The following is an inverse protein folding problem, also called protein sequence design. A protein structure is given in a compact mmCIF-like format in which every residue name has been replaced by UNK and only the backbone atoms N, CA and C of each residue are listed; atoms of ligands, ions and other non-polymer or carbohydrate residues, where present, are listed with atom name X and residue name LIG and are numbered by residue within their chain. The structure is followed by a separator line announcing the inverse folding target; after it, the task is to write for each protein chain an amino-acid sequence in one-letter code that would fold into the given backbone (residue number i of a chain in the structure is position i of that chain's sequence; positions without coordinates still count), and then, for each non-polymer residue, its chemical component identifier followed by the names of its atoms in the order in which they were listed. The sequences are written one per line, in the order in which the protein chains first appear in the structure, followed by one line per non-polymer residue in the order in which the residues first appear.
data_IF_212785176094
#
_entry.id   IF_212785176094
#
_cell.length_a   1.000
_cell.length_b   1.000
_cell.length_c   1.000
_cell.angle_alpha   90.00
_cell.angle_beta   90.00
_cell.angle_gamma   90.00
#
_symmetry.space_group_name_H-M   'P 1'
#
loop_
_entity.id
_entity.type
_entity.pdbx_description
1 polymer ?
#
# COMPACT_ATOMS: atom_id res chain seq x y z
N UNK A 1 16.13 -27.93 -2.08
CA UNK A 1 16.33 -27.34 -0.79
C UNK A 1 14.66 -27.09 -0.54
N UNK A 2 14.06 -28.32 0.35
CA UNK A 2 13.29 -28.40 1.16
C UNK A 2 12.86 -27.24 2.10
N UNK A 3 11.76 -26.07 1.52
CA UNK A 3 11.54 -25.76 2.57
C UNK A 3 10.37 -26.17 3.68
N UNK A 4 10.81 -26.47 4.24
CA UNK A 4 10.14 -27.38 5.91
C UNK A 4 9.51 -25.55 6.39
N UNK A 5 8.40 -26.02 5.92
CA UNK A 5 7.81 -24.32 6.48
C UNK A 5 7.58 -24.99 8.37
N UNK A 6 8.00 -24.19 9.16
CA UNK A 6 7.89 -24.30 10.33
C UNK A 6 6.33 -24.18 10.63
N UNK A 7 6.19 -25.46 11.65
CA UNK A 7 4.50 -25.12 12.53
C UNK A 7 4.61 -23.53 13.25
N UNK A 8 3.38 -23.32 13.01
CA UNK A 8 3.38 -21.73 13.53
C UNK A 8 4.15 -20.61 12.67
N UNK A 9 4.24 -20.42 11.89
CA UNK A 9 4.62 -19.75 10.56
C UNK A 9 3.03 -18.87 10.01
N UNK A 10 3.31 -17.19 10.58
CA UNK A 10 2.20 -16.75 9.66
C UNK A 10 1.96 -16.83 8.49
N UNK A 11 2.34 -17.69 7.58
CA UNK A 11 2.12 -17.90 6.58
C UNK A 11 1.49 -19.16 6.14
N UNK A 12 1.68 -20.05 7.00
CA UNK A 12 0.57 -21.68 6.88
C UNK A 12 -0.37 -21.25 7.98
N UNK A 13 -0.56 -20.13 8.69
CA UNK A 13 -1.91 -19.76 9.42
C UNK A 13 -2.76 -18.93 8.51
N UNK A 14 -2.35 -17.62 7.51
CA UNK A 14 -2.82 -17.33 7.28
C UNK A 14 -3.36 -18.16 5.70
N UNK A 15 -2.40 -18.98 5.32
CA UNK A 15 -2.82 -19.76 4.05
C UNK A 15 -4.29 -20.98 4.66
N UNK A 16 -3.93 -21.34 5.43
CA UNK A 16 -5.19 -21.90 6.46
C UNK A 16 -6.49 -21.51 6.59
N UNK A 17 -6.52 -20.35 7.16
CA UNK A 17 -8.04 -19.16 6.79
C UNK A 17 -8.36 -19.26 5.58
N UNK A 18 -7.44 -18.60 4.85
CA UNK A 18 -8.24 -18.56 3.54
C UNK A 18 -8.58 -19.57 2.94
N UNK A 19 -7.80 -21.06 2.93
CA UNK A 19 -8.32 -21.82 2.26
C UNK A 19 -9.39 -22.22 3.25
N UNK A 20 -9.92 -21.70 4.21
CA UNK A 20 -11.19 -21.74 5.39
C UNK A 20 -12.37 -21.03 4.93
N UNK A 21 -12.08 -19.82 3.68
CA UNK A 21 -12.94 -19.33 3.61
C UNK A 21 -13.79 -19.61 2.51
N UNK A 22 -15.09 -19.30 2.60
CA UNK A 22 -16.59 -20.18 1.35
C UNK A 22 -16.57 -19.14 1.01
N UNK A 23 -17.38 -19.50 -0.05
CA UNK A 23 -18.01 -18.62 -0.99
C UNK A 23 -19.66 -18.80 -0.57
N UNK A 24 -20.24 -18.24 -0.01
CA UNK A 24 -21.76 -18.38 0.12
C UNK A 24 -22.65 -18.22 -1.32
N UNK A 25 -23.31 -19.17 -1.60
CA UNK A 25 -23.93 -19.50 -3.26
C UNK A 25 -25.88 -19.14 -2.81
N UNK A 26 -26.06 -17.97 -3.19
CA UNK A 26 -27.65 -17.90 -3.46
C UNK A 26 -28.65 -17.86 -4.63
N UNK A 27 -29.22 -18.18 -4.13
CA UNK A 27 -29.99 -17.98 -5.85
C UNK A 27 -31.03 -17.40 -6.03
N UNK A 28 -31.96 -17.39 -4.64
CA UNK A 28 -32.67 -16.66 -4.07
C UNK A 28 -32.60 -14.91 -4.52
N UNK A 29 -33.38 -14.30 -4.74
CA UNK A 29 -33.09 -12.59 -5.00
C UNK A 29 -31.48 -12.57 -5.59
N UNK A 30 -30.71 -13.15 -6.40
CA UNK A 30 -29.60 -13.64 -6.91
C UNK A 30 -29.61 -12.42 -8.24
N UNK A 31 -28.27 -11.71 -7.97
CA UNK A 31 -28.31 -10.59 -9.62
C UNK A 31 -26.90 -10.61 -10.14
N UNK A 32 -26.81 -10.14 -11.79
CA UNK A 32 -25.46 -9.77 -12.16
C UNK A 32 -24.82 -9.80 -11.45
N UNK A 33 -23.41 -10.40 -11.32
CA UNK A 33 -22.22 -9.46 -10.54
C UNK A 33 -21.92 -8.67 -11.57
N UNK A 34 -20.83 -7.61 -10.18
CA UNK A 34 -20.10 -6.74 -11.19
C UNK A 34 -19.18 -6.70 -10.55
N UNK A 35 -17.40 -6.36 -10.75
CA UNK A 35 -16.55 -6.31 -10.36
C UNK A 35 -16.10 -5.02 -10.24
N UNK A 36 -16.90 -3.97 -10.66
CA UNK A 36 -17.31 -2.43 -10.21
C UNK A 36 -17.21 -1.95 -8.97
N UNK A 37 -15.57 -1.40 -8.41
CA UNK A 37 -15.93 -0.85 -7.07
C UNK A 37 -15.75 0.79 -7.51
N UNK A 38 -16.24 1.40 -6.01
CA UNK A 38 -16.21 2.82 -6.11
C UNK A 38 -15.29 2.64 -5.03
N UNK A 39 -14.15 4.02 -5.04
CA UNK A 39 -13.14 4.17 -3.92
C UNK A 39 -12.64 5.68 -4.17
N UNK A 40 -12.49 6.44 -3.18
CA UNK A 40 -12.41 7.79 -3.08
C UNK A 40 -12.90 8.20 -3.88
N UNK A 41 -14.32 8.21 -4.55
CA UNK A 41 -15.01 9.51 -5.66
C UNK A 41 -14.52 8.48 -6.74
N UNK A 42 -13.90 7.36 -7.15
CA UNK A 42 -13.70 7.14 -8.11
C UNK A 42 -14.16 5.88 -8.50
N UNK A 43 -14.32 5.27 -9.92
CA UNK A 43 -14.75 3.77 -10.10
C UNK A 43 -14.37 3.14 -10.78
N UNK A 44 -13.86 1.84 -10.23
CA UNK A 44 -12.50 1.38 -10.99
C UNK A 44 -13.52 0.08 -11.43
N UNK A 45 -13.07 -0.72 -12.75
CA UNK A 45 -13.32 -1.78 -12.85
C UNK A 45 -13.17 -3.11 -12.43
N UNK A 46 -12.63 -3.26 -11.68
CA UNK A 46 -11.79 -4.16 -10.20
C UNK A 46 -11.70 -3.69 -9.08
N UNK A 47 -12.10 -5.00 -8.44
CA UNK A 47 -11.64 -4.34 -6.40
C UNK A 47 -9.86 -5.31 -6.56
N UNK A 48 -9.92 -5.29 -7.20
CA UNK A 48 -7.96 -6.04 -7.46
C UNK A 48 -6.98 -4.95 -7.54
N UNK A 49 -6.71 -4.41 -6.84
CA UNK A 49 -5.04 -3.45 -6.85
C UNK A 49 -3.54 -4.05 -6.54
N UNK A 50 -3.12 -3.09 -7.02
CA UNK A 50 -1.45 -3.56 -6.99
C UNK A 50 -0.90 -3.62 -5.43
N UNK A 51 0.08 -4.30 -5.09
CA UNK A 51 0.57 -4.14 -3.84
C UNK A 51 1.36 -2.62 -4.09
N UNK A 52 1.56 -2.50 -2.34
CA UNK A 52 2.60 -1.28 -2.72
C UNK A 52 4.38 -1.76 -2.61
N UNK A 53 4.19 -2.07 -3.88
CA UNK A 53 5.79 -2.13 -4.36
C UNK A 53 6.65 -1.45 -4.44
N UNK A 54 7.84 -1.43 -4.22
CA UNK A 54 9.08 -0.04 -4.46
C UNK A 54 10.16 -0.98 -5.65
N UNK A 55 10.93 -0.35 -5.76
CA UNK A 55 12.14 -0.34 -6.75
C UNK A 55 11.95 -1.53 -7.67
N UNK A 56 10.78 -1.19 -8.47
CA UNK A 56 10.71 -2.11 -9.76
C UNK A 56 11.81 -1.86 -10.61
N UNK A 57 12.31 -0.47 -10.71
CA UNK A 57 13.51 -0.47 -11.56
C UNK A 57 14.61 -1.49 -11.39
N UNK A 58 14.91 -2.05 -10.41
CA UNK A 58 15.95 -3.13 -10.55
C UNK A 58 15.32 -4.01 -11.17
N UNK A 59 14.35 -4.63 -11.66
CA UNK A 59 14.00 -5.73 -12.27
C UNK A 59 13.60 -5.22 -13.52
N UNK A 60 12.93 -4.45 -13.89
CA UNK A 60 12.69 -3.44 -15.08
C UNK A 60 12.83 -2.03 -15.55
N UNK A 61 13.51 -1.44 -16.79
CA UNK A 61 13.63 -0.34 -16.62
C UNK A 61 12.25 0.46 -16.32
N UNK A 62 11.95 1.68 -15.16
CA UNK A 62 10.86 1.86 -15.18
C UNK A 62 9.56 1.33 -15.31
N UNK A 63 10.13 0.46 -14.35
CA UNK A 63 9.19 -0.91 -13.53
C UNK A 63 7.77 -0.40 -12.94
N UNK A 64 8.24 0.76 -11.95
CA UNK A 64 7.58 1.52 -11.42
C UNK A 64 5.99 2.18 -12.48
N UNK A 65 6.34 2.46 -12.90
CA UNK A 65 5.45 3.42 -14.20
C UNK A 65 5.05 2.54 -15.05
N UNK A 66 5.83 1.24 -15.74
CA UNK A 66 4.41 0.18 -16.52
C UNK A 66 4.03 -0.52 -15.59
N UNK A 67 4.13 -0.44 -13.95
CA UNK A 67 3.42 -0.94 -13.32
C UNK A 67 2.02 -0.03 -13.00
N UNK A 68 2.05 0.93 -12.61
CA UNK A 68 1.20 1.93 -13.23
C UNK A 68 0.17 1.95 -14.34
N UNK A 69 0.77 1.78 -15.49
CA UNK A 69 0.29 1.46 -16.79
C UNK A 69 -0.46 0.79 -17.37
N UNK A 70 0.11 -0.71 -16.19
CA UNK A 70 -0.74 -1.60 -16.70
C UNK A 70 -1.93 -1.96 -15.44
N UNK A 71 -1.85 -1.00 -14.15
CA UNK A 71 -3.33 -0.77 -13.48
C UNK A 71 -3.94 0.42 -14.35
N UNK A 72 -3.99 0.90 -15.09
CA UNK A 72 -4.28 2.15 -15.47
C UNK A 72 -5.28 1.13 -16.59
N UNK A 73 -4.57 0.52 -17.26
CA UNK A 73 -5.51 -0.07 -18.52
C UNK A 73 -6.05 -1.17 -17.93
N UNK A 74 -5.97 -1.90 -16.73
CA UNK A 74 -6.71 -2.64 -16.23
C UNK A 74 -7.89 -2.42 -15.68
N UNK A 75 -8.00 -1.03 -15.46
CA UNK A 75 -9.00 0.03 -14.59
C UNK A 75 -8.75 -0.56 -12.88
N UNK A 76 -7.66 -0.27 -12.63
CA UNK A 76 -7.11 -0.92 -11.22
C UNK A 76 -6.76 0.53 -10.46
N UNK A 77 -6.46 0.13 -9.16
CA UNK A 77 -5.89 1.09 -8.14
C UNK A 77 -4.70 0.48 -8.41
N UNK A 78 -3.76 1.26 -8.82
CA UNK A 78 -2.14 1.35 -8.01
C UNK A 78 -1.78 1.91 -6.97
N UNK A 79 -0.89 0.58 -5.39
CA UNK A 79 -0.20 1.24 -4.83
C UNK A 79 1.35 1.26 -5.32
N UNK A 80 1.80 2.34 -4.72
CA UNK A 80 2.98 2.64 -4.54
C UNK A 80 3.90 2.28 -2.92
N UNK A 81 4.57 1.83 -2.69
CA UNK A 81 5.74 1.87 -1.58
C UNK A 81 6.88 2.67 -1.61
N UNK A 82 7.94 2.58 -1.14
CA UNK A 82 8.95 3.62 -1.50
C UNK A 82 9.44 4.26 -2.01
N UNK A 83 10.26 5.04 -2.56
CA UNK A 83 10.75 5.01 -3.63
C UNK A 83 10.86 7.07 -3.83
N UNK A 84 11.57 7.64 -4.92
CA UNK A 84 11.94 8.87 -4.96
C UNK A 84 10.22 9.54 -5.32
N UNK A 85 10.02 11.18 -5.76
CA UNK A 85 9.12 12.14 -5.61
C UNK A 85 8.84 12.24 -6.93
N UNK A 86 9.73 12.43 -8.03
CA UNK A 86 9.98 11.92 -9.28
C UNK A 86 9.67 10.23 -9.87
N UNK A 87 9.73 9.39 -9.05
CA UNK A 87 9.04 8.17 -9.68
C UNK A 87 7.79 8.44 -9.65
N UNK A 88 6.92 8.87 -8.15
CA UNK A 88 5.41 9.13 -8.17
C UNK A 88 5.02 9.93 -9.08
N UNK A 89 5.83 10.70 -9.82
CA UNK A 89 5.13 11.68 -10.74
C UNK A 89 5.19 10.71 -12.36
N UNK A 90 6.08 10.02 -11.98
CA UNK A 90 6.35 9.08 -13.20
C UNK A 90 5.22 8.36 -13.49
N UNK A 91 4.71 7.49 -12.56
CA UNK A 91 3.39 6.67 -12.27
C UNK A 91 2.14 7.42 -12.59
N UNK A 92 1.88 8.62 -11.96
CA UNK A 92 0.61 9.31 -12.18
C UNK A 92 0.36 10.00 -13.39
N UNK A 93 1.83 9.99 -14.55
CA UNK A 93 1.53 10.56 -15.69
C UNK A 93 1.31 9.79 -16.56
N UNK A 94 1.30 8.43 -16.25
CA UNK A 94 0.67 7.17 -16.65
C UNK A 94 -0.88 7.53 -17.17
N UNK A 95 -1.36 7.99 -16.28
CA UNK A 95 -3.14 8.19 -16.24
C UNK A 95 -3.54 7.21 -14.85
N UNK A 96 -2.87 6.69 -14.35
CA UNK A 96 -3.50 5.66 -13.15
C UNK A 96 -3.60 6.42 -11.97
N UNK A 97 -4.17 5.87 -11.14
CA UNK A 97 -5.05 6.28 -9.77
C UNK A 97 -4.08 5.97 -8.98
N UNK A 98 -2.93 6.21 -8.10
CA UNK A 98 -2.17 6.07 -7.43
C UNK A 98 -2.29 6.18 -6.40
N UNK A 99 -2.06 5.05 -5.35
CA UNK A 99 -2.37 5.51 -3.58
C UNK A 99 -0.98 5.42 -3.26
N UNK A 100 -0.18 6.14 -2.29
CA UNK A 100 1.31 6.46 -1.88
C UNK A 100 1.08 5.81 -0.50
N UNK A 101 2.17 5.16 -0.26
CA UNK A 101 2.48 4.73 1.04
C UNK A 101 3.86 4.79 1.59
N UNK A 102 3.89 5.96 2.38
CA UNK A 102 5.17 6.30 3.01
C UNK A 102 5.15 5.24 4.05
N UNK A 103 7.01 4.97 4.62
CA UNK A 103 7.40 4.78 5.86
C UNK A 103 7.76 5.48 6.68
N UNK A 104 7.89 5.19 7.90
CA UNK A 104 8.13 5.80 9.07
C UNK A 104 8.95 5.98 9.64
N UNK A 105 9.96 7.16 8.60
CA UNK A 105 11.28 7.63 9.08
C UNK A 105 11.52 8.38 9.92
N UNK A 106 12.07 8.32 10.80
CA UNK A 106 12.81 9.05 12.00
C UNK A 106 12.66 10.83 11.96
N UNK A 107 12.88 11.11 9.95
CA UNK A 107 12.76 12.22 9.96
C UNK A 107 11.40 12.87 9.73
N UNK A 108 10.93 13.09 10.32
CA UNK A 108 9.37 13.84 10.34
C UNK A 108 9.15 14.51 9.05
N UNK A 109 10.24 15.55 9.00
CA UNK A 109 9.75 16.71 7.64
C UNK A 109 10.30 15.99 6.73
N UNK A 110 10.98 15.11 6.14
CA UNK A 110 10.91 14.16 4.91
C UNK A 110 9.32 13.47 5.05
N UNK A 111 8.86 12.92 6.23
CA UNK A 111 7.49 12.41 5.79
C UNK A 111 6.10 13.51 5.70
N UNK A 112 6.24 14.76 6.28
CA UNK A 112 5.45 15.31 6.07
C UNK A 112 5.75 15.86 4.16
N UNK A 113 6.73 16.24 3.82
CA UNK A 113 7.59 16.37 2.54
C UNK A 113 6.70 15.42 1.14
N UNK A 114 6.74 14.26 1.69
CA UNK A 114 6.25 13.05 0.99
C UNK A 114 5.08 13.40 0.51
N UNK A 115 4.38 13.62 1.95
CA UNK A 115 2.88 13.48 1.93
C UNK A 115 2.23 14.93 0.98
N UNK A 116 3.10 16.11 1.41
CA UNK A 116 2.69 17.30 0.12
C UNK A 116 2.69 17.29 -0.62
N UNK A 117 3.72 16.20 -1.81
CA UNK A 117 4.36 16.12 -2.49
C UNK A 117 3.22 14.80 -3.03
N UNK A 118 2.32 13.77 -2.61
CA UNK A 118 1.64 13.37 -3.34
C UNK A 118 0.98 13.42 -2.84
N UNK A 119 0.31 14.73 -2.52
CA UNK A 119 -1.42 15.58 -2.83
C UNK A 119 -1.29 16.54 -3.93
N UNK A 120 -0.14 17.38 -4.06
CA UNK A 120 0.36 18.41 -4.66
C UNK A 120 0.57 17.58 -6.34
N UNK A 121 1.27 15.80 -6.74
CA UNK A 121 1.02 15.38 -7.92
C UNK A 121 -0.03 14.92 -7.85
N UNK A 122 -1.18 15.04 -7.67
CA UNK A 122 -2.68 14.15 -7.77
C UNK A 122 -2.87 12.46 -7.70
N UNK A 123 -2.21 12.31 -6.13
CA UNK A 123 -2.05 10.90 -5.64
C UNK A 123 -4.13 10.60 -5.36
N UNK A 124 -4.53 9.56 -5.60
CA UNK A 124 -5.79 9.25 -5.34
C UNK A 124 -5.87 9.15 -3.66
N UNK A 125 -4.59 8.75 -3.01
CA UNK A 125 -4.72 8.81 -1.77
C UNK A 125 -3.28 9.27 -1.14
N UNK A 126 -2.80 8.93 0.38
CA UNK A 126 -1.90 8.30 0.50
C UNK A 126 -1.85 7.80 1.94
N UNK A 127 -0.97 7.26 1.85
CA UNK A 127 -0.59 6.26 3.13
C UNK A 127 0.78 5.87 4.02
N UNK A 128 0.70 5.44 5.02
CA UNK A 128 1.45 5.03 5.55
C UNK A 128 2.01 3.49 6.46
N UNK A 129 2.96 2.61 6.02
CA UNK A 129 2.96 2.17 6.38
C UNK A 129 3.56 1.49 7.95
N UNK A 130 2.67 1.15 8.90
CA UNK A 130 3.34 0.97 10.80
C UNK A 130 3.78 -0.22 10.89
N UNK A 131 3.80 -1.00 9.92
CA UNK A 131 4.62 -2.54 10.36
C UNK A 131 5.90 -3.20 10.44
N UNK A 132 6.25 -1.94 9.76
CA UNK A 132 7.87 -2.49 9.43
C UNK A 132 8.47 -0.95 10.30
N UNK A 133 9.15 -1.33 11.33
CA UNK A 133 10.11 -0.18 11.90
C UNK A 133 11.44 -0.72 12.42
N UNK A 134 11.38 -2.11 12.48
CA UNK A 134 12.68 -2.84 12.77
C UNK A 134 13.77 -3.72 11.88
N UNK A 135 14.74 -3.72 12.17
CA UNK A 135 15.48 -5.04 11.14
C UNK A 135 15.58 -6.06 12.16
N UNK A 136 15.90 -7.32 11.76
CA UNK A 136 15.47 -8.57 12.02
C UNK A 136 16.99 -8.97 13.32
N UNK A 137 18.11 -7.50 13.50
CA UNK A 137 18.61 -7.92 14.82
C UNK A 137 18.30 -7.26 15.82
N UNK A 138 17.12 -6.92 15.69
CA UNK A 138 16.15 -6.04 17.12
C UNK A 138 16.71 -4.11 16.85
N UNK A 139 17.02 -3.96 16.09
CA UNK A 139 17.59 -2.48 15.39
C UNK A 139 16.86 -1.74 14.47
N UNK A 140 16.87 -0.24 15.13
CA UNK A 140 15.77 0.03 13.75
C UNK A 140 16.21 -0.04 12.25
N UNK A 141 15.65 -0.41 12.03
CA UNK A 141 15.96 -0.32 10.14
C UNK A 141 16.31 0.89 9.59
N UNK A 142 17.46 0.92 8.36
CA UNK A 142 17.71 2.25 8.26
C UNK A 142 17.59 1.42 6.57
N UNK A 143 16.47 2.60 5.61
CA UNK A 143 16.18 1.96 3.69
C UNK A 143 16.66 3.41 3.56
N UNK A 144 17.37 3.40 2.10
CA UNK A 144 17.87 4.34 1.43
C UNK A 144 18.35 5.63 1.94
N UNK A 145 19.07 5.11 3.29
CA UNK A 145 19.93 6.17 4.39
C UNK A 145 19.25 6.68 5.24
N UNK A 146 17.50 6.19 5.16
CA UNK A 146 17.05 7.26 6.13
C UNK A 146 16.25 6.11 7.66
N UNK A 147 16.51 6.46 8.73
CA UNK A 147 16.33 5.62 9.76
C UNK A 147 15.02 5.32 9.88
N UNK A 148 14.23 4.09 9.78
CA UNK A 148 13.01 4.29 10.66
C UNK A 148 12.41 4.14 11.85
N UNK A 149 11.25 4.26 12.23
CA UNK A 149 10.96 4.84 13.89
C UNK A 149 9.49 4.14 14.57
N UNK A 150 8.93 3.45 15.07
CA UNK A 150 7.90 3.36 15.23
C UNK A 150 6.79 4.79 15.81
N UNK A 151 5.83 4.69 15.05
CA UNK A 151 5.27 5.92 15.28
C UNK A 151 4.25 6.24 16.09
N UNK A 152 3.83 6.93 17.20
CA UNK A 152 2.88 6.99 18.27
C UNK A 152 1.16 7.51 17.59
N UNK A 153 0.41 7.28 18.41
CA UNK A 153 -1.10 7.21 17.27
C UNK A 153 -1.24 9.02 17.26
N UNK A 154 -0.85 9.66 18.23
CA UNK A 154 -0.24 10.95 18.18
C UNK A 154 0.45 11.70 16.82
N UNK A 155 1.44 10.71 16.01
CA UNK A 155 1.94 11.53 15.13
C UNK A 155 1.25 10.92 14.05
N UNK A 156 0.77 9.63 13.78
CA UNK A 156 -0.22 9.49 12.73
C UNK A 156 -1.64 10.54 12.99
N UNK A 157 -1.98 11.25 13.45
CA UNK A 157 -3.78 12.34 13.76
C UNK A 157 -2.60 13.01 12.79
N UNK A 158 -1.37 13.51 13.31
CA UNK A 158 -0.97 14.94 12.74
C UNK A 158 -0.33 14.76 11.33
N UNK A 159 0.03 13.74 10.51
CA UNK A 159 0.14 12.46 9.19
C UNK A 159 -1.18 13.02 8.42
N UNK A 160 -2.13 12.15 9.49
CA UNK A 160 -3.95 12.25 8.54
C UNK A 160 -4.17 13.89 8.85
N UNK A 161 -4.14 14.73 8.96
CA UNK A 161 -4.63 15.91 9.16
C UNK A 161 -3.47 17.05 8.25
N UNK A 162 -1.95 16.23 8.15
CA UNK A 162 -1.74 16.96 6.99
C UNK A 162 -1.81 17.39 5.54
N UNK A 163 -3.03 16.37 5.23
CA UNK A 163 -3.68 16.12 3.89
C UNK A 163 -4.92 16.09 3.62
N UNK A 164 -5.22 16.66 2.28
CA UNK A 164 -6.56 16.58 2.09
C UNK A 164 -7.16 15.51 1.50
N UNK A 165 -6.33 14.66 1.15
CA UNK A 165 -6.17 13.09 0.74
C UNK A 165 -6.69 12.65 1.56
N UNK A 166 -7.67 11.14 1.34
CA UNK A 166 -8.12 10.24 1.66
C UNK A 166 -6.20 9.82 2.17
N UNK A 167 -6.67 9.38 3.61
CA UNK A 167 -5.27 8.33 3.95
C UNK A 167 -5.73 6.89 4.03
N UNK A 168 -4.95 6.25 3.51
CA UNK A 168 -4.81 4.56 4.88
C UNK A 168 -3.66 4.68 5.49
N UNK A 169 -3.88 3.14 6.06
CA UNK A 169 -3.03 2.46 7.36
C UNK A 169 -2.99 1.67 6.99
N UNK A 170 -1.81 1.65 6.26
CA UNK A 170 -1.09 -0.26 6.22
C UNK A 170 -0.16 -1.12 7.20
N UNK A 171 -0.52 -2.08 7.54
CA UNK A 171 -0.01 -2.55 8.26
C UNK A 171 -1.14 -2.86 9.67
N UNK A 172 -2.01 -2.40 9.86
CA UNK A 172 -3.00 -3.53 10.83
C UNK A 172 -3.41 -4.66 10.50
N UNK A 173 -2.39 -5.40 11.97
CA UNK A 173 -2.67 -6.80 11.81
C UNK A 173 -3.49 -7.75 12.63
N UNK A 174 -4.17 -6.53 13.84
CA UNK A 174 -4.97 -6.79 15.20
C UNK A 174 -6.04 -5.84 14.74
N UNK A 175 -7.60 -6.84 15.44
CA UNK A 175 -8.71 -5.55 16.08
C UNK A 175 -8.11 -4.20 16.72
N UNK A 176 -7.55 -4.08 17.45
CA UNK A 176 -7.16 -3.07 18.31
C UNK A 176 -6.41 -2.02 18.34
N UNK A 177 -5.80 -2.50 16.89
CA UNK A 177 -5.12 -1.59 15.89
C UNK A 177 -5.72 -0.78 14.58
N UNK A 178 -7.21 -1.23 14.39
CA UNK A 178 -8.44 -0.98 13.68
C UNK A 178 -9.02 0.53 14.54
#
# INVERSE_FOLDING_TARGET
MSNLRKTGSSDVITRAYLDSLLVEMRHIDSVLPSTEMTLYGKTFKTPVMTAALSHMGNVYPDGMAQMAKGAYEAGAVCFSGMGAMEELDGMIRTGASVVKIIKTYADRDSVFAKIEHAEKSGALAVGMDIDHAFHHNQDYDCIEGMEMRPITFQQLKEYVNATKLPFVVKGVLSRQDA
#
